data_IF_364958589159
#
_entry.id   IF_364958589159
#
_cell.length_a   1.000
_cell.length_b   1.000
_cell.length_c   1.000
_cell.angle_alpha   90.00
_cell.angle_beta   90.00
_cell.angle_gamma   90.00
#
_symmetry.space_group_name_H-M   'P 1'
#
loop_
_entity.id
_entity.type
_entity.pdbx_description
1 polymer ?
#
# COMPACT_ATOMS: atom_id res chain seq x y z
N UNK A 1 -21.99 31.68 -31.20
CA UNK A 1 -21.08 31.18 -30.80
C UNK A 1 -20.61 31.08 -29.38
N UNK A 2 -21.04 32.21 -28.07
CA UNK A 2 -20.99 31.21 -27.19
C UNK A 2 -21.51 30.12 -26.33
N UNK A 3 -22.49 29.50 -26.34
CA UNK A 3 -23.73 28.35 -25.82
C UNK A 3 -22.60 27.02 -26.33
N UNK A 4 -21.40 26.92 -27.33
CA UNK A 4 -20.79 25.59 -27.42
C UNK A 4 -19.91 25.36 -26.85
N UNK A 5 -19.07 27.00 -26.72
CA UNK A 5 -18.02 26.76 -25.54
C UNK A 5 -18.11 26.69 -24.24
N UNK A 6 -19.27 27.12 -23.78
CA UNK A 6 -19.85 26.55 -22.39
C UNK A 6 -19.96 24.87 -22.29
N UNK A 7 -20.84 24.21 -23.44
CA UNK A 7 -20.94 22.64 -23.07
C UNK A 7 -19.46 21.75 -23.54
N UNK A 8 -18.33 22.70 -24.06
CA UNK A 8 -17.25 21.80 -23.99
C UNK A 8 -16.26 22.05 -22.86
N UNK A 9 -16.36 22.93 -22.02
CA UNK A 9 -15.91 22.79 -20.59
C UNK A 9 -16.29 22.31 -19.85
N UNK A 10 -18.27 22.02 -19.79
CA UNK A 10 -18.58 21.47 -18.92
C UNK A 10 -18.02 19.56 -19.19
N UNK A 11 -17.73 19.20 -20.36
CA UNK A 11 -17.57 17.98 -21.32
C UNK A 11 -16.08 17.32 -20.36
N UNK A 12 -15.28 18.27 -20.49
CA UNK A 12 -14.14 18.34 -19.93
C UNK A 12 -13.90 18.11 -18.43
N UNK A 13 -14.67 19.01 -17.83
CA UNK A 13 -14.37 19.02 -16.41
C UNK A 13 -15.13 17.81 -15.84
N UNK A 14 -16.09 17.18 -16.43
CA UNK A 14 -16.71 15.64 -16.25
C UNK A 14 -15.90 14.47 -16.77
N UNK A 15 -14.96 14.40 -17.20
CA UNK A 15 -13.81 13.84 -17.60
C UNK A 15 -12.90 13.86 -16.67
N UNK A 16 -12.20 14.73 -15.94
CA UNK A 16 -11.13 15.10 -14.98
C UNK A 16 -12.03 14.23 -13.41
N UNK A 17 -12.77 14.37 -12.98
CA UNK A 17 -12.96 13.33 -12.13
C UNK A 17 -12.28 12.27 -12.37
N UNK A 18 -11.32 11.49 -12.11
CA UNK A 18 -10.31 10.56 -12.12
C UNK A 18 -11.01 9.26 -11.38
N UNK A 19 -11.48 8.58 -12.05
CA UNK A 19 -12.07 7.38 -11.38
C UNK A 19 -11.16 6.31 -10.52
N UNK A 20 -11.19 7.31 -8.96
CA UNK A 20 -10.31 6.12 -8.10
C UNK A 20 -10.50 5.08 -8.57
N UNK A 21 -10.59 3.94 -8.81
CA UNK A 21 -10.92 2.51 -9.04
C UNK A 21 -10.19 2.11 -8.22
N UNK A 22 -11.00 1.74 -6.66
CA UNK A 22 -10.79 0.88 -5.73
C UNK A 22 -10.40 -0.80 -6.21
N UNK A 23 -9.18 -1.20 -5.66
CA UNK A 23 -8.31 -1.95 -6.16
C UNK A 23 -8.44 -2.97 -5.12
N UNK A 24 -8.80 -4.42 -5.66
CA UNK A 24 -8.81 -5.40 -3.95
C UNK A 24 -8.81 -6.67 -4.74
N UNK A 25 -8.13 -7.84 -3.82
CA UNK A 25 -7.58 -8.98 -4.36
C UNK A 25 -8.05 -9.73 -3.29
N UNK A 26 -8.54 -10.94 -3.39
CA UNK A 26 -8.78 -12.05 -2.29
C UNK A 26 -7.79 -13.18 -2.63
N UNK A 27 -7.61 -14.21 -1.68
CA UNK A 27 -6.70 -15.56 -1.75
C UNK A 27 -5.60 -14.83 -2.07
N UNK A 28 -4.97 -13.89 -1.46
CA UNK A 28 -3.22 -13.06 -1.80
C UNK A 28 -2.69 -13.84 -0.88
N UNK A 29 -1.38 -14.63 -1.00
CA UNK A 29 -0.50 -15.21 -0.24
C UNK A 29 0.09 -13.94 0.35
N UNK A 30 0.51 -14.25 1.76
CA UNK A 30 1.36 -13.18 2.41
C UNK A 30 2.26 -13.80 3.38
N UNK A 31 3.82 -13.34 3.05
CA UNK A 31 4.58 -13.45 3.80
C UNK A 31 5.17 -12.56 4.45
N UNK A 32 6.34 -13.28 5.49
CA UNK A 32 6.67 -11.82 6.27
C UNK A 32 8.33 -11.62 5.97
N UNK A 33 8.37 -10.20 6.06
CA UNK A 33 9.87 -9.86 6.23
C UNK A 33 10.01 -9.15 7.39
N UNK A 34 12.11 -9.06 7.89
CA UNK A 34 11.75 -8.15 9.36
C UNK A 34 12.30 -6.72 9.30
N UNK A 35 11.61 -5.80 8.37
CA UNK A 35 11.77 -4.55 8.40
C UNK A 35 12.03 -4.48 9.88
N UNK A 36 11.17 -4.43 10.82
CA UNK A 36 11.27 -4.15 12.21
C UNK A 36 11.30 -2.33 12.35
N UNK A 37 10.31 -1.79 11.80
CA UNK A 37 10.44 -0.24 11.51
C UNK A 37 10.86 0.44 12.62
N UNK A 38 10.34 0.11 13.68
CA UNK A 38 10.49 0.73 15.24
C UNK A 38 11.80 0.75 15.58
N UNK A 39 12.95 -0.20 15.11
CA UNK A 39 13.77 -0.19 15.93
C UNK A 39 14.80 0.73 15.13
N UNK A 40 14.57 0.91 13.54
CA UNK A 40 15.38 1.89 12.67
C UNK A 40 14.50 3.54 12.50
N UNK A 41 13.38 3.43 13.66
CA UNK A 41 12.75 4.96 13.25
C UNK A 41 12.26 5.26 12.54
N UNK A 42 11.73 4.14 11.15
CA UNK A 42 10.97 4.16 10.33
C UNK A 42 11.81 4.56 9.26
N UNK A 43 13.17 4.59 9.31
CA UNK A 43 13.83 5.06 8.55
C UNK A 43 14.59 3.85 6.88
N UNK A 44 13.37 4.44 5.89
CA UNK A 44 13.35 3.53 4.57
C UNK A 44 14.56 2.95 4.28
N UNK A 45 15.69 3.66 4.15
CA UNK A 45 16.94 4.20 3.69
C UNK A 45 17.86 3.17 4.39
N UNK A 46 17.59 2.69 6.10
CA UNK A 46 18.29 1.64 7.14
C UNK A 46 17.57 0.48 6.34
N UNK A 47 16.57 -0.02 6.02
CA UNK A 47 16.18 -1.10 5.98
C UNK A 47 16.19 -1.65 4.22
N UNK A 48 16.92 -0.46 3.57
CA UNK A 48 17.43 -0.55 1.90
C UNK A 48 16.12 -0.92 1.07
N UNK A 49 14.90 -0.22 1.63
CA UNK A 49 13.39 -0.60 1.10
C UNK A 49 13.33 -0.07 -0.59
N UNK A 50 12.73 -0.64 -1.33
CA UNK A 50 12.73 -0.24 -2.70
C UNK A 50 12.33 1.43 -2.98
N UNK A 51 11.59 1.35 -2.05
CA UNK A 51 10.56 3.02 -2.38
C UNK A 51 11.15 4.43 -1.30
N UNK A 52 12.78 4.22 -0.60
CA UNK A 52 13.67 4.95 -0.28
C UNK A 52 13.68 5.96 -0.93
N UNK A 53 13.90 5.81 -2.08
CA UNK A 53 14.36 6.87 -2.95
C UNK A 53 13.44 7.99 -3.14
N UNK A 54 11.51 7.48 -3.38
CA UNK A 54 10.86 8.77 -3.52
C UNK A 54 9.82 9.10 -2.36
N UNK A 55 10.08 8.32 -1.13
CA UNK A 55 9.12 8.12 -0.08
C UNK A 55 10.49 8.28 1.32
N UNK A 56 11.89 8.01 1.39
CA UNK A 56 12.19 8.06 2.84
C UNK A 56 12.85 9.43 3.12
N UNK A 57 12.43 10.57 2.68
CA UNK A 57 12.28 12.10 3.16
C UNK A 57 11.05 12.72 3.44
N UNK A 58 10.13 12.02 3.86
CA UNK A 58 8.82 12.24 4.55
C UNK A 58 9.04 12.11 5.50
N UNK A 59 8.07 12.73 6.34
CA UNK A 59 8.56 12.68 7.71
C UNK A 59 8.30 11.68 8.25
N UNK A 60 8.63 11.90 9.62
CA UNK A 60 8.39 10.56 10.39
C UNK A 60 7.28 10.43 10.89
N UNK A 61 6.09 11.17 11.35
CA UNK A 61 4.74 11.35 10.98
C UNK A 61 3.97 10.16 9.97
N UNK A 62 4.54 10.60 9.20
CA UNK A 62 3.94 9.65 7.65
C UNK A 62 4.31 8.36 7.89
N UNK A 63 5.55 8.30 7.79
CA UNK A 63 6.71 6.71 7.78
C UNK A 63 6.16 6.17 9.05
N UNK A 64 5.78 6.51 10.18
CA UNK A 64 4.76 5.90 11.14
C UNK A 64 3.76 5.33 11.25
N UNK A 65 2.91 6.35 10.43
CA UNK A 65 1.34 6.31 10.58
C UNK A 65 1.37 4.61 10.42
N UNK A 66 1.63 3.67 9.77
CA UNK A 66 0.96 2.97 9.20
C UNK A 66 2.04 1.53 9.30
N UNK A 67 1.57 0.47 9.37
CA UNK A 67 2.71 -0.72 9.57
C UNK A 67 2.94 -0.94 7.62
N UNK A 68 4.39 -1.72 8.18
CA UNK A 68 5.21 -1.40 7.36
C UNK A 68 5.08 -3.00 6.00
N UNK A 69 4.83 -3.03 4.44
CA UNK A 69 4.93 -4.33 3.75
C UNK A 69 5.11 -3.97 2.33
N UNK A 70 6.10 -5.07 1.60
CA UNK A 70 6.36 -5.00 0.52
C UNK A 70 4.97 -5.76 -0.69
N UNK A 71 4.70 -5.16 -1.70
CA UNK A 71 3.65 -5.56 -2.59
C UNK A 71 3.98 -5.91 -3.58
N UNK A 72 3.73 -7.09 -4.36
CA UNK A 72 4.09 -7.51 -5.68
C UNK A 72 2.16 -8.18 -5.94
N UNK A 73 0.96 -7.95 -5.38
CA UNK A 73 0.08 -8.73 -5.58
C UNK A 73 -0.28 -8.42 -6.94
N UNK A 74 -1.72 -9.84 -7.57
CA UNK A 74 -2.00 -10.20 -8.62
C UNK A 74 -2.64 -8.54 -9.36
N UNK A 75 -3.18 -7.77 -8.56
CA UNK A 75 -4.21 -6.57 -8.84
C UNK A 75 -3.72 -5.46 -8.07
N UNK A 76 -3.57 -4.48 -8.90
CA UNK A 76 -2.76 -3.31 -8.35
C UNK A 76 -1.41 -2.32 -8.75
N UNK A 77 -1.42 -1.55 -8.42
CA UNK A 77 0.11 -1.09 -9.41
C UNK A 77 1.14 -1.61 -8.25
N UNK A 78 2.25 -2.20 -8.97
CA UNK A 78 3.46 -2.75 -8.32
C UNK A 78 4.66 -1.90 -8.90
N UNK A 79 5.62 -1.92 -8.00
CA UNK A 79 6.86 -1.30 -7.98
C UNK A 79 6.61 0.33 -7.54
N UNK A 80 7.70 1.10 -8.49
CA UNK A 80 7.71 2.62 -8.04
C UNK A 80 5.96 3.06 -8.07
N UNK A 81 5.17 2.85 -8.93
CA UNK A 81 3.58 2.92 -8.63
C UNK A 81 3.17 2.97 -7.30
N UNK A 82 3.59 1.79 -6.20
CA UNK A 82 2.33 0.92 -5.54
C UNK A 82 3.32 1.80 -4.24
N UNK A 83 4.44 2.97 -4.31
CA UNK A 83 5.27 3.82 -3.27
C UNK A 83 4.53 4.53 -2.62
N UNK A 84 4.45 4.09 -1.16
CA UNK A 84 3.41 5.10 -0.17
C UNK A 84 1.96 4.38 -0.15
N UNK A 85 1.44 3.99 -0.93
CA UNK A 85 0.36 3.81 -1.10
C UNK A 85 -0.22 2.77 0.37
N UNK A 86 -1.68 2.83 0.47
CA UNK A 86 -2.41 1.64 1.85
C UNK A 86 -3.13 0.85 1.33
N UNK A 87 -2.71 -0.21 2.23
CA UNK A 87 -3.71 -1.49 1.58
C UNK A 87 -4.28 -1.85 3.20
N UNK A 88 -5.75 -2.06 3.12
CA UNK A 88 -6.17 -2.78 4.26
C UNK A 88 -6.17 -4.15 4.04
N UNK A 89 -5.01 -5.22 5.03
CA UNK A 89 -5.12 -6.16 4.73
C UNK A 89 -6.20 -7.11 5.55
N UNK A 90 -6.99 -8.19 5.06
CA UNK A 90 -7.96 -8.72 6.46
C UNK A 90 -6.90 -10.46 6.39
N UNK A 91 -7.08 -10.68 7.75
CA UNK A 91 -6.56 -12.37 7.51
C UNK A 91 -7.77 -13.27 7.15
N UNK A 92 -8.41 -13.45 5.93
CA UNK A 92 -9.36 -14.61 5.56
C UNK A 92 -9.84 -15.85 6.37
N UNK A 93 -8.74 -16.28 7.20
CA UNK A 93 -8.84 -17.61 7.81
C UNK A 93 -8.91 -17.12 9.47
N UNK A 94 -8.84 -16.21 9.53
CA UNK A 94 -9.14 -15.42 10.92
C UNK A 94 -10.60 -15.67 11.33
N UNK A 95 -11.68 -16.14 12.25
CA UNK A 95 -12.67 -16.15 12.63
C UNK A 95 -13.07 -14.90 13.13
N UNK A 96 -12.24 -14.07 13.52
CA UNK A 96 -12.81 -12.75 13.75
C UNK A 96 -12.29 -11.52 12.74
N UNK A 97 -12.05 -11.85 11.54
CA UNK A 97 -11.85 -11.29 10.38
C UNK A 97 -10.36 -9.80 10.62
N UNK A 98 -9.79 -10.48 11.34
CA UNK A 98 -8.76 -9.33 11.98
C UNK A 98 -8.06 -8.15 10.81
N UNK A 99 -8.08 -7.01 10.63
CA UNK A 99 -7.92 -6.09 9.97
C UNK A 99 -6.92 -5.21 10.36
N UNK A 100 -5.74 -4.82 9.33
CA UNK A 100 -4.68 -4.10 9.44
C UNK A 100 -4.30 -3.24 8.06
N UNK A 101 -4.24 -2.00 8.50
CA UNK A 101 -3.94 -0.85 7.22
C UNK A 101 -2.36 -0.80 7.24
N UNK A 102 -1.84 -1.27 5.99
CA UNK A 102 -0.58 -1.09 6.04
C UNK A 102 0.33 -0.32 4.80
N UNK A 103 1.24 0.33 5.08
CA UNK A 103 1.74 1.28 3.46
C UNK A 103 2.81 0.20 3.05
N UNK A 104 2.89 0.52 1.70
CA UNK A 104 3.75 -0.44 0.67
C UNK A 104 5.44 0.57 0.76
N UNK A 105 6.14 0.06 1.44
CA UNK A 105 7.60 0.35 1.30
C UNK A 105 8.61 0.04 0.28
N UNK A 106 8.15 -1.27 0.01
CA UNK A 106 8.93 -2.27 -0.73
C UNK A 106 8.28 -3.50 -1.86
N UNK A 107 8.88 -3.72 -2.97
CA UNK A 107 8.40 -4.55 -3.83
C UNK A 107 8.81 -5.97 -3.21
N UNK A 108 7.92 -6.89 -3.68
CA UNK A 108 8.26 -8.28 -3.86
C UNK A 108 8.17 -8.97 -4.68
N UNK A 109 8.62 -10.84 -5.08
CA UNK A 109 8.42 -11.48 -5.96
C UNK A 109 7.55 -12.64 -5.88
N UNK A 110 6.46 -12.66 -5.03
CA UNK A 110 5.98 -13.86 -4.66
C UNK A 110 4.63 -14.13 -5.21
N UNK A 111 4.40 -12.66 -5.88
CA UNK A 111 3.23 -12.58 -6.23
C UNK A 111 1.86 -12.30 -5.24
N UNK A 112 2.32 -11.95 -4.33
CA UNK A 112 1.14 -11.17 -3.11
C UNK A 112 1.82 -10.33 -2.46
N UNK A 113 1.92 -10.22 -1.02
CA UNK A 113 2.59 -9.47 0.37
C UNK A 113 3.16 -10.02 0.80
N UNK A 114 4.75 -9.10 1.71
CA UNK A 114 5.71 -9.43 2.71
C UNK A 114 5.46 -8.49 3.52
N UNK A 115 4.62 -8.74 4.72
CA UNK A 115 4.65 -8.00 5.93
C UNK A 115 5.75 -7.88 7.12
N UNK A 116 5.89 -6.96 7.27
CA UNK A 116 6.46 -7.09 8.87
C UNK A 116 6.15 -7.63 9.19
N UNK A 117 7.39 -8.58 10.21
CA UNK A 117 6.95 -10.08 10.75
C UNK A 117 5.91 -9.27 12.22
N UNK A 118 6.07 -7.89 12.65
CA UNK A 118 5.15 -7.68 14.03
C UNK A 118 4.03 -7.85 13.63
N UNK A 119 3.23 -7.60 12.05
CA UNK A 119 2.01 -7.35 11.30
C UNK A 119 1.77 -8.39 11.16
N UNK A 120 2.20 -9.37 10.40
CA UNK A 120 2.23 -11.13 10.53
C UNK A 120 1.71 -11.61 11.64
N UNK A 121 2.61 -11.36 12.74
CA UNK A 121 1.91 -12.17 14.07
C UNK A 121 0.74 -11.27 14.69
N UNK A 122 0.57 -10.31 14.19
CA UNK A 122 -0.55 -9.84 14.69
C UNK A 122 -2.25 -9.94 13.61
N UNK A 123 -1.50 -10.35 12.50
CA UNK A 123 -2.93 -10.78 11.55
C UNK A 123 -3.03 -12.62 11.95
N UNK A 124 -1.75 -13.19 12.10
CA UNK A 124 -1.88 -14.48 12.00
C UNK A 124 -2.33 -15.09 13.40
N UNK A 125 -3.55 -15.37 13.76
CA UNK A 125 -4.04 -16.27 15.07
C UNK A 125 -3.66 -18.15 14.72
N UNK A 126 -3.67 -18.39 13.79
CA UNK A 126 -3.35 -19.67 13.68
C UNK A 126 -2.17 -20.55 13.88
N UNK A 127 -1.17 -19.64 14.08
CA UNK A 127 0.03 -20.73 14.10
C UNK A 127 0.68 -21.14 12.93
#
# INVERSE_FOLDING_TARGET
MSKQLFLLDKLLIFCVLALASAQSANNVRATYQNYNPQYIKWNLWTSDTYCAAQDGNKSLAWRSKYDWAAFCGPVGPTGTAACGKCLKVTNGENVNMSSVTIRIVDKCGNGGLDLDIGVFKKLDSSG
#
